data_IF_516465314378
#
_entry.id   IF_516465314378
#
_cell.length_a   1.000
_cell.length_b   1.000
_cell.length_c   1.000
_cell.angle_alpha   90.00
_cell.angle_beta   90.00
_cell.angle_gamma   90.00
#
_symmetry.space_group_name_H-M   'P 1'
#
loop_
_entity.id
_entity.type
_entity.pdbx_description
1 polymer ?
#
# COMPACT_ATOMS: atom_id res chain seq x y z
N UNK A 1 -14.17 1.36 1.25
CA UNK A 1 -14.56 1.48 3.24
C UNK A 1 -12.65 0.69 3.23
N UNK A 2 -12.37 1.91 4.20
CA UNK A 2 -11.46 1.41 4.80
C UNK A 2 -11.59 0.18 5.83
N UNK A 3 -10.44 -0.79 6.25
CA UNK A 3 -10.42 -1.45 6.70
C UNK A 3 -9.33 -1.82 7.47
N UNK A 4 -9.28 -1.51 8.88
CA UNK A 4 -8.11 -1.69 10.04
C UNK A 4 -7.62 -3.29 10.16
N UNK A 5 -6.62 -3.33 9.32
CA UNK A 5 -6.03 -4.75 9.63
C UNK A 5 -4.62 -4.75 11.00
N UNK A 6 -3.97 -3.76 11.31
CA UNK A 6 -3.18 -3.53 12.64
C UNK A 6 -3.49 -3.63 13.58
N UNK A 7 -4.82 -3.01 13.87
CA UNK A 7 -5.42 -3.03 15.26
C UNK A 7 -6.12 -4.19 15.34
N UNK A 8 -6.54 -5.23 13.94
CA UNK A 8 -7.70 -5.95 14.08
C UNK A 8 -6.82 -7.07 15.13
N UNK A 9 -7.78 -7.46 16.34
CA UNK A 9 -7.27 -8.75 16.68
C UNK A 9 -7.97 -10.01 16.11
N UNK A 10 -8.66 -10.16 14.94
CA UNK A 10 -8.98 -10.94 14.10
C UNK A 10 -8.69 -10.43 12.50
N UNK A 11 -7.40 -11.28 11.97
CA UNK A 11 -6.66 -10.77 10.97
C UNK A 11 -7.49 -10.79 9.54
N UNK A 12 -8.06 -12.02 10.25
CA UNK A 12 -8.60 -13.43 9.35
C UNK A 12 -10.25 -12.80 8.86
N UNK A 13 -10.78 -12.49 9.76
CA UNK A 13 -12.13 -11.33 9.99
C UNK A 13 -12.60 -10.74 8.73
N UNK A 14 -10.75 -9.78 9.25
CA UNK A 14 -10.86 -8.47 8.06
C UNK A 14 -10.49 -8.48 6.41
N UNK A 15 -9.61 -9.93 6.38
CA UNK A 15 -9.64 -10.31 5.10
C UNK A 15 -10.73 -10.90 4.80
N UNK A 16 -11.33 -11.78 5.36
CA UNK A 16 -12.79 -12.24 4.66
C UNK A 16 -13.80 -11.01 4.65
N UNK A 17 -13.38 -9.94 5.20
CA UNK A 17 -14.31 -8.70 4.98
C UNK A 17 -13.68 -7.82 3.84
N UNK A 18 -12.43 -7.74 3.08
CA UNK A 18 -12.06 -7.43 2.46
C UNK A 18 -12.66 -8.05 1.12
N UNK A 19 -12.55 -9.45 0.86
CA UNK A 19 -12.94 -10.44 -0.64
C UNK A 19 -14.64 -10.11 -0.16
N UNK A 20 -15.47 -10.07 0.75
CA UNK A 20 -16.78 -9.45 0.53
C UNK A 20 -17.10 -8.23 0.02
N UNK A 21 -16.41 -7.19 0.25
CA UNK A 21 -16.03 -5.88 -0.40
C UNK A 21 -15.67 -5.63 -1.85
N UNK A 22 -14.50 -6.95 -2.04
CA UNK A 22 -13.98 -6.47 -3.54
C UNK A 22 -14.91 -8.00 -4.33
N UNK A 23 -16.01 -7.73 -4.14
CA UNK A 23 -17.37 -8.72 -5.03
C UNK A 23 -16.90 -10.26 -5.27
N UNK A 24 -18.09 -10.54 -5.53
CA UNK A 24 -18.14 -12.42 -5.71
C UNK A 24 -16.74 -12.79 -6.38
N UNK A 25 -16.22 -12.48 -7.43
CA UNK A 25 -15.29 -12.68 -7.67
C UNK A 25 -13.79 -12.35 -7.48
N UNK A 26 -13.78 -11.26 -6.75
CA UNK A 26 -12.47 -10.57 -6.14
C UNK A 26 -12.05 -9.32 -6.68
N UNK A 27 -11.30 -8.68 -6.37
CA UNK A 27 -10.72 -7.48 -7.15
C UNK A 27 -9.95 -7.54 -8.27
N UNK A 28 -10.55 -6.81 -9.39
CA UNK A 28 -10.21 -6.65 -10.61
C UNK A 28 -8.30 -6.29 -10.26
N UNK A 29 -7.70 -5.50 -9.52
CA UNK A 29 -6.34 -4.73 -9.16
C UNK A 29 -6.45 -4.99 -7.67
N UNK A 30 -5.35 -5.55 -7.46
CA UNK A 30 -4.91 -5.33 -5.98
C UNK A 30 -3.48 -4.67 -5.98
N UNK A 31 -3.58 -3.76 -4.81
CA UNK A 31 -2.26 -2.89 -5.00
C UNK A 31 -1.72 -3.50 -3.60
N UNK A 32 -0.10 -3.88 -3.16
CA UNK A 32 0.32 -4.60 -2.24
C UNK A 32 1.21 -3.03 -1.87
N UNK A 33 0.94 -1.79 -0.57
CA UNK A 33 1.77 -0.94 -0.14
C UNK A 33 2.03 -1.08 1.33
N UNK A 34 2.25 -2.29 1.93
CA UNK A 34 2.39 -2.35 3.46
C UNK A 34 3.61 -2.37 3.67
N UNK A 35 4.50 -3.06 2.78
CA UNK A 35 6.03 -3.40 2.94
C UNK A 35 6.35 -4.41 4.23
N UNK A 36 5.36 -5.13 4.19
CA UNK A 36 5.25 -6.40 5.24
C UNK A 36 5.26 -7.80 4.14
N UNK A 37 5.92 -8.68 3.94
CA UNK A 37 6.14 -9.41 3.35
C UNK A 37 4.60 -10.74 3.58
N UNK A 38 4.28 -10.36 4.31
CA UNK A 38 2.96 -11.60 4.81
C UNK A 38 1.67 -11.16 3.78
N UNK A 39 1.72 -9.33 3.34
CA UNK A 39 0.94 -8.90 3.23
C UNK A 39 0.75 -9.53 1.30
N UNK A 40 1.85 -9.72 0.89
CA UNK A 40 2.13 -10.32 -0.24
C UNK A 40 1.13 -11.18 -0.46
N UNK A 41 1.55 -12.35 0.12
CA UNK A 41 0.42 -13.83 0.39
C UNK A 41 -1.02 -13.37 0.60
N UNK A 42 -1.05 -12.58 1.44
CA UNK A 42 -2.57 -12.14 1.80
C UNK A 42 -3.20 -11.43 0.84
N UNK A 43 -2.59 -10.62 -0.33
CA UNK A 43 -2.91 -9.86 -1.98
C UNK A 43 -3.07 -10.43 -2.38
N UNK A 44 -2.83 -11.89 -2.72
CA UNK A 44 -2.46 -12.82 -3.89
C UNK A 44 -4.25 -13.75 -3.43
N UNK A 45 -4.64 -13.43 -2.34
CA UNK A 45 -6.27 -14.33 -2.05
C UNK A 45 -7.11 -13.08 -2.63
N UNK A 46 -6.88 -12.11 -2.80
CA UNK A 46 -7.66 -10.91 -3.01
C UNK A 46 -8.03 -10.57 -4.54
N UNK A 47 -7.20 -11.01 -5.35
CA UNK A 47 -7.49 -10.60 -6.42
C UNK A 47 -8.32 -11.73 -7.09
N UNK A 48 -9.46 -11.24 -8.31
CA UNK A 48 -10.00 -12.25 -8.41
C UNK A 48 -9.44 -13.47 -9.72
N UNK A 49 -10.19 -13.95 -10.68
CA UNK A 49 -9.34 -14.53 -11.52
C UNK A 49 -9.09 -14.08 -13.07
N UNK A 50 -7.60 -14.04 -13.84
CA UNK A 50 -7.47 -12.90 -14.48
C UNK A 50 -7.21 -11.50 -14.12
N UNK A 51 -7.16 -11.59 -12.74
CA UNK A 51 -7.11 -10.03 -12.05
C UNK A 51 -5.19 -9.42 -12.30
N UNK A 52 -5.05 -8.58 -11.87
CA UNK A 52 -3.77 -8.19 -11.77
C UNK A 52 -3.57 -7.64 -9.93
N UNK A 53 -2.40 -7.89 -9.49
CA UNK A 53 -1.18 -8.06 -8.58
C UNK A 53 -0.38 -7.05 -8.69
N UNK A 54 -0.43 -6.12 -8.13
CA UNK A 54 1.07 -4.90 -8.27
C UNK A 54 1.44 -4.98 -6.69
N UNK A 55 2.69 -5.48 -6.51
CA UNK A 55 3.90 -5.17 -5.28
C UNK A 55 4.57 -4.18 -5.67
N UNK A 56 4.49 -3.16 -5.02
CA UNK A 56 5.39 -2.07 -4.61
C UNK A 56 5.83 -1.62 -3.29
N UNK A 57 5.04 -2.23 -2.22
CA UNK A 57 5.18 -2.35 -0.88
C UNK A 57 6.34 -2.64 -0.75
N UNK A 58 7.35 -3.68 -0.84
CA UNK A 58 8.20 -4.40 -0.44
C UNK A 58 10.42 -3.48 -0.66
N UNK A 59 9.83 -1.95 -0.45
CA UNK A 59 11.03 -1.58 -1.16
C UNK A 59 12.20 -1.95 0.12
N UNK A 60 12.08 -2.37 1.03
CA UNK A 60 13.00 -2.65 1.85
C UNK A 60 12.87 -4.20 2.45
N UNK A 61 13.89 -4.97 2.26
CA UNK A 61 13.94 -6.31 2.44
C UNK A 61 13.53 -6.77 3.88
N UNK A 62 12.35 -6.90 3.92
CA UNK A 62 11.99 -7.26 5.20
C UNK A 62 11.64 -8.89 5.88
N UNK A 63 12.81 -9.66 4.94
CA UNK A 63 12.39 -10.89 5.07
C UNK A 63 11.51 -11.52 4.10
N UNK A 64 11.15 -12.97 4.04
CA UNK A 64 10.45 -13.52 3.29
C UNK A 64 9.08 -14.13 3.82
N UNK A 65 8.42 -14.35 2.70
CA UNK A 65 6.89 -14.93 3.13
C UNK A 65 6.77 -16.39 2.96
N UNK A 66 5.61 -16.71 3.28
CA UNK A 66 5.39 -18.32 2.54
C UNK A 66 4.06 -18.12 1.30
N UNK A 67 4.15 -18.20 0.23
CA UNK A 67 3.22 -17.86 -0.69
C UNK A 67 2.74 -19.46 -1.66
N UNK A 68 1.74 -19.60 -1.81
CA UNK A 68 1.29 -20.67 -2.73
C UNK A 68 0.69 -20.87 -4.24
N UNK A 69 2.67 -20.84 -4.73
CA UNK A 69 2.40 -20.57 -6.18
C UNK A 69 1.34 -20.94 -7.32
N UNK A 70 0.80 -22.27 -6.50
CA UNK A 70 -0.59 -22.35 -7.10
C UNK A 70 -1.59 -21.08 -7.35
N UNK A 71 -1.58 -20.39 -6.31
CA UNK A 71 -2.50 -19.71 -6.63
C UNK A 71 -2.22 -18.63 -7.28
N UNK A 72 -1.29 -18.51 -8.45
CA UNK A 72 -0.72 -17.28 -9.02
C UNK A 72 -1.04 -18.26 -10.57
N UNK A 73 -0.89 -19.23 -10.73
CA UNK A 73 -1.01 -20.33 -12.10
C UNK A 73 -2.59 -20.39 -12.20
N UNK A 74 -3.16 -21.22 -11.17
CA UNK A 74 -4.37 -21.27 -11.01
C UNK A 74 -5.85 -20.60 -11.45
N UNK A 75 -5.38 -19.06 -11.11
CA UNK A 75 -6.19 -17.72 -10.92
C UNK A 75 -5.76 -16.64 -11.96
N UNK A 76 -4.83 -17.23 -12.97
CA UNK A 76 -4.18 -16.66 -14.08
C UNK A 76 -3.89 -15.19 -13.84
N UNK A 77 -3.38 -15.20 -12.30
CA UNK A 77 -2.95 -13.57 -12.06
C UNK A 77 -1.58 -13.20 -12.89
N UNK A 78 -1.72 -11.80 -13.09
CA UNK A 78 -0.79 -10.93 -13.74
C UNK A 78 -0.16 -10.43 -12.29
N UNK A 79 1.22 -10.67 -11.42
CA UNK A 79 1.46 -10.29 -10.61
C UNK A 79 3.16 -9.31 -11.28
N UNK A 80 3.08 -7.96 -11.24
CA UNK A 80 3.87 -7.26 -11.27
C UNK A 80 4.46 -6.87 -9.85
N UNK A 81 5.77 -6.79 -10.17
CA UNK A 81 6.45 -5.81 -9.05
C UNK A 81 7.00 -4.25 -9.72
N UNK A 82 6.74 -3.54 -8.63
CA UNK A 82 7.38 -1.99 -9.09
C UNK A 82 8.10 -1.47 -7.90
N UNK A 83 9.42 -1.16 -8.71
CA UNK A 83 10.50 -0.64 -7.83
C UNK A 83 10.67 0.85 -8.01
N UNK A 84 10.75 1.60 -7.07
CA UNK A 84 10.65 3.28 -6.88
C UNK A 84 9.85 3.84 -8.08
N UNK A 85 10.43 4.64 -8.35
CA UNK A 85 9.84 5.72 -9.66
C UNK A 85 10.83 5.81 -10.50
N UNK A 86 10.50 6.60 -12.07
CA UNK A 86 11.15 6.51 -13.07
C UNK A 86 11.04 7.90 -12.96
N UNK A 87 11.91 8.81 -13.92
CA UNK A 87 11.30 10.06 -14.61
C UNK A 87 10.26 10.49 -15.33
N UNK A 88 9.81 9.82 -16.20
CA UNK A 88 8.42 9.71 -16.73
C UNK A 88 7.35 9.14 -15.73
N UNK A 89 7.18 8.37 -14.79
CA UNK A 89 6.13 8.43 -13.17
C UNK A 89 6.43 9.87 -12.80
N UNK A 90 7.40 10.51 -12.38
CA UNK A 90 7.25 11.79 -11.73
C UNK A 90 6.69 12.81 -12.71
N UNK A 91 6.70 12.53 -14.19
CA UNK A 91 6.20 13.82 -15.17
C UNK A 91 4.38 13.51 -14.96
N UNK A 92 3.81 12.11 -15.42
CA UNK A 92 2.65 12.14 -14.85
C UNK A 92 2.19 12.36 -13.58
N UNK A 93 2.76 12.43 -12.82
CA UNK A 93 2.55 12.27 -11.29
C UNK A 93 1.89 14.12 -11.15
N UNK A 94 3.02 14.47 -11.71
CA UNK A 94 2.59 16.52 -11.85
C UNK A 94 1.69 15.88 -12.38
N UNK A 95 1.56 15.90 -13.18
CA UNK A 95 -0.07 16.06 -13.79
C UNK A 95 -1.05 15.97 -13.89
N UNK A 96 -0.95 14.79 -12.88
CA UNK A 96 -2.15 14.70 -11.69
C UNK A 96 -2.64 15.18 -10.48
N UNK A 97 -1.62 15.65 -10.39
CA UNK A 97 -1.48 16.50 -8.92
C UNK A 97 -2.55 17.34 -8.67
N UNK A 98 -3.11 18.56 -9.86
CA UNK A 98 -4.17 19.37 -9.43
C UNK A 98 -5.31 18.35 -9.51
N UNK A 99 -5.16 17.41 -10.02
CA UNK A 99 -6.75 16.48 -10.08
C UNK A 99 -6.71 16.34 -8.79
N UNK A 100 -5.69 15.28 -8.26
CA UNK A 100 -5.61 14.54 -6.74
C UNK A 100 -6.02 16.09 -5.58
N UNK A 101 -5.48 16.89 -5.66
CA UNK A 101 -5.56 17.84 -4.94
C UNK A 101 -7.35 18.67 -4.78
N UNK A 102 -7.71 18.76 -6.18
CA UNK A 102 -8.71 18.79 -6.27
C UNK A 102 -9.99 17.48 -5.46
N UNK A 103 -9.42 16.77 -5.65
CA UNK A 103 -10.56 15.49 -4.77
C UNK A 103 -10.10 14.97 -3.62
N UNK A 104 -8.86 15.19 -3.12
CA UNK A 104 -8.45 14.83 -1.70
C UNK A 104 -7.66 16.34 -1.00
N UNK A 105 -7.56 16.01 0.09
CA UNK A 105 -6.78 16.83 1.13
C UNK A 105 -4.99 16.57 1.27
N UNK A 106 -4.80 16.68 0.76
CA UNK A 106 -3.18 16.10 0.25
C UNK A 106 -2.37 17.11 1.32
N UNK A 107 -2.33 18.70 1.97
CA UNK A 107 -2.20 19.17 2.87
C UNK A 107 -1.72 18.97 4.24
N UNK A 108 -3.36 18.27 4.89
CA UNK A 108 -3.41 16.83 5.73
C UNK A 108 -2.57 16.14 5.80
N UNK A 109 -2.17 15.45 4.70
CA UNK A 109 -1.61 14.05 4.88
C UNK A 109 0.30 14.86 5.08
N UNK A 110 0.54 15.55 5.31
CA UNK A 110 2.18 16.32 5.32
C UNK A 110 2.31 17.26 6.85
N UNK A 111 3.04 16.71 7.53
CA UNK A 111 3.14 17.58 8.75
C UNK A 111 4.84 18.16 8.29
N UNK A 112 4.85 19.61 8.92
CA UNK A 112 6.18 20.26 8.55
C UNK A 112 6.88 20.41 10.15
N UNK A 113 7.83 19.86 9.74
CA UNK A 113 8.68 20.25 11.40
C UNK A 113 9.89 21.21 10.78
N UNK A 114 10.12 22.24 11.97
CA UNK A 114 11.98 22.69 12.21
C UNK A 114 13.06 21.46 12.03
N UNK A 115 14.02 22.19 11.36
CA UNK A 115 14.94 21.18 10.66
C UNK A 115 15.59 20.59 12.58
N UNK A 116 15.78 21.30 13.49
CA UNK A 116 15.80 21.11 14.92
C UNK A 116 14.67 19.75 15.57
N UNK A 117 14.10 20.12 15.02
CA UNK A 117 12.88 19.02 15.30
C UNK A 117 12.94 17.99 14.65
N UNK A 118 14.07 17.14 14.01
CA UNK A 118 14.05 15.65 13.18
C UNK A 118 13.84 14.91 14.15
N UNK A 119 14.01 14.78 15.13
CA UNK A 119 13.75 13.55 16.46
C UNK A 119 12.49 13.27 16.26
N UNK A 120 12.02 14.33 16.77
CA UNK A 120 10.22 14.55 16.89
C UNK A 120 9.64 14.08 15.63
N UNK A 121 10.36 14.04 14.76
CA UNK A 121 9.37 13.93 13.04
C UNK A 121 9.64 12.53 12.90
N UNK A 122 11.12 11.79 13.55
CA UNK A 122 10.79 10.31 13.06
C UNK A 122 10.24 9.71 13.82
N UNK A 123 9.57 10.00 15.34
CA UNK A 123 9.19 8.98 16.06
C UNK A 123 7.54 9.46 15.79
N UNK A 124 7.33 10.41 15.58
CA UNK A 124 5.99 10.46 15.16
C UNK A 124 5.71 9.28 13.58
N UNK A 125 6.33 9.66 12.72
CA UNK A 125 6.31 8.23 11.69
C UNK A 125 6.53 7.67 12.17
N UNK A 126 7.20 6.86 12.76
CA UNK A 126 7.59 5.58 13.71
C UNK A 126 6.79 5.33 14.40
N UNK A 127 5.76 5.91 15.44
CA UNK A 127 4.50 5.56 15.86
C UNK A 127 3.09 6.04 15.09
N UNK A 128 3.23 5.90 13.75
CA UNK A 128 2.32 6.09 12.60
C UNK A 128 1.31 7.43 13.11
N UNK A 129 1.74 8.15 13.63
CA UNK A 129 0.64 9.12 14.35
C UNK A 129 1.25 10.39 12.78
N UNK A 130 2.20 10.10 12.51
CA UNK A 130 2.66 11.29 11.17
C UNK A 130 2.39 10.52 9.74
N UNK A 131 1.81 10.59 8.59
CA UNK A 131 1.78 10.04 7.39
C UNK A 131 3.32 10.06 6.55
N UNK A 132 3.59 11.74 6.59
CA UNK A 132 4.38 12.45 6.09
C UNK A 132 5.16 13.59 6.87
N UNK A 133 6.31 13.03 7.30
CA UNK A 133 6.81 14.47 8.19
C UNK A 133 8.05 15.06 6.78
N UNK A 134 8.17 16.22 7.07
CA UNK A 134 8.72 17.25 5.99
C UNK A 134 9.56 18.44 7.08
N UNK A 135 10.83 18.15 6.89
CA UNK A 135 11.66 19.06 7.38
C UNK A 135 11.83 20.33 6.89
N UNK A 136 11.82 21.41 7.51
CA UNK A 136 11.95 22.90 6.65
C UNK A 136 12.87 23.77 7.87
N UNK A 137 13.41 24.63 6.80
CA UNK A 137 14.51 25.30 7.59
C UNK A 137 14.31 26.57 7.70
#
# INVERSE_FOLDING_TARGET
>A
MPLDIVGAADREAVLREARAAAGPDGADLVIECAGVPDAVAQGLTLARRGGSYLVMGQYTDAGDTRLNPHQIVHRQLDVVGSWAFTGAHLVEYVRLLPALAARFDLESMVTVYPLDKHADALAGVAAGAVLKAVLSG
#
